data_IF_107138217650
#
_entry.id   IF_107138217650
#
_cell.length_a   1.000
_cell.length_b   1.000
_cell.length_c   1.000
_cell.angle_alpha   90.00
_cell.angle_beta   90.00
_cell.angle_gamma   90.00
#
_symmetry.space_group_name_H-M   'P 1'
#
loop_
_entity.id
_entity.type
_entity.pdbx_description
1 polymer ?
#
# COMPACT_ATOMS: atom_id res chain seq x y z
N UNK A 1 0.50 -42.30 39.62
CA UNK A 1 0.28 -40.95 40.58
C UNK A 1 0.82 -40.26 39.36
N UNK A 2 1.97 -40.17 38.94
CA UNK A 2 3.45 -39.09 38.42
C UNK A 2 2.78 -39.27 36.40
N UNK A 3 2.06 -40.25 36.21
CA UNK A 3 1.64 -40.02 35.05
C UNK A 3 0.14 -38.80 34.88
N UNK A 4 -0.52 -39.57 35.93
CA UNK A 4 -1.78 -39.06 35.99
C UNK A 4 -1.91 -37.48 36.24
N UNK A 5 -1.28 -36.84 37.09
CA UNK A 5 -0.86 -35.40 37.56
C UNK A 5 -0.09 -34.99 35.39
N UNK A 6 0.73 -35.80 34.76
CA UNK A 6 1.22 -35.44 33.83
C UNK A 6 0.32 -35.09 32.70
N UNK A 7 -0.65 -36.07 32.55
CA UNK A 7 -1.79 -35.95 31.49
C UNK A 7 -2.78 -34.54 32.35
N UNK A 8 -2.90 -34.41 33.66
CA UNK A 8 -3.76 -33.31 33.41
C UNK A 8 -3.22 -31.98 33.13
N UNK A 9 -1.68 -31.69 33.57
CA UNK A 9 -0.75 -30.80 33.17
C UNK A 9 -0.77 -30.60 31.69
N UNK A 10 -0.81 -31.44 31.06
CA UNK A 10 -0.94 -31.39 29.44
C UNK A 10 -2.51 -30.65 28.92
N UNK A 11 -3.21 -31.57 29.12
CA UNK A 11 -4.48 -30.71 29.26
C UNK A 11 -4.91 -29.65 29.31
N UNK A 12 -4.44 -29.20 30.47
CA UNK A 12 -4.28 -27.62 31.24
C UNK A 12 -3.95 -26.89 29.86
N UNK A 13 -2.75 -27.06 29.72
CA UNK A 13 -1.31 -26.50 28.53
C UNK A 13 -2.39 -26.30 27.53
N UNK A 14 -2.99 -27.53 26.68
CA UNK A 14 -3.53 -27.22 25.77
C UNK A 14 -4.48 -26.74 25.13
N UNK A 15 -5.40 -26.67 26.87
CA UNK A 15 -6.84 -25.82 26.65
C UNK A 15 -6.55 -24.32 26.33
N UNK A 16 -5.61 -23.92 27.38
CA UNK A 16 -4.94 -22.66 27.72
C UNK A 16 -4.53 -22.15 26.10
N UNK A 17 -3.68 -23.07 25.73
CA UNK A 17 -3.45 -22.96 24.07
C UNK A 17 -4.33 -22.43 23.27
N UNK A 18 -5.43 -23.20 23.23
CA UNK A 18 -6.40 -23.04 22.32
C UNK A 18 -7.13 -21.79 22.71
N UNK A 19 -7.41 -21.33 23.78
CA UNK A 19 -8.24 -19.86 23.84
C UNK A 19 -7.42 -19.13 23.79
N UNK A 20 -5.82 -18.87 23.97
CA UNK A 20 -5.02 -17.91 23.47
C UNK A 20 -5.26 -17.54 21.76
N UNK A 21 -5.03 -19.14 21.18
CA UNK A 21 -5.31 -19.08 19.51
C UNK A 21 -6.78 -18.11 19.00
N UNK A 22 -7.83 -18.68 19.89
CA UNK A 22 -9.04 -18.33 19.61
C UNK A 22 -8.74 -17.23 20.05
N UNK A 23 -8.32 -16.37 21.00
CA UNK A 23 -8.56 -15.13 21.42
C UNK A 23 -7.81 -14.37 20.06
N UNK A 24 -6.93 -14.47 19.54
CA UNK A 24 -5.80 -13.83 18.71
C UNK A 24 -6.60 -14.16 17.28
N UNK A 25 -7.19 -14.68 16.68
CA UNK A 25 -8.34 -14.98 15.92
C UNK A 25 -9.46 -14.22 15.90
N UNK A 26 -9.84 -14.33 16.98
CA UNK A 26 -11.32 -13.27 17.06
C UNK A 26 -10.88 -11.52 16.68
N UNK A 27 -9.67 -11.23 16.89
CA UNK A 27 -9.12 -10.08 17.50
C UNK A 27 -8.36 -9.63 15.37
N UNK A 28 -7.56 -10.75 14.35
CA UNK A 28 -7.56 -10.40 13.51
C UNK A 28 -8.98 -10.46 12.75
N UNK A 29 -9.89 -11.25 13.15
CA UNK A 29 -11.02 -11.24 12.07
C UNK A 29 -12.07 -10.13 12.40
N UNK A 30 -11.81 -9.48 13.64
CA UNK A 30 -12.95 -8.17 13.81
C UNK A 30 -11.53 -7.10 13.07
N UNK A 31 -10.39 -6.74 12.50
CA UNK A 31 -10.11 -5.98 11.66
C UNK A 31 -10.42 -6.45 10.60
N UNK A 32 -10.46 -7.72 10.11
CA UNK A 32 -10.82 -7.89 8.43
C UNK A 32 -12.32 -7.79 8.06
N UNK A 33 -12.92 -8.03 9.40
CA UNK A 33 -14.45 -7.54 9.04
C UNK A 33 -14.63 -5.80 8.95
N UNK A 34 -13.89 -5.22 9.75
CA UNK A 34 -14.07 -3.49 9.50
C UNK A 34 -13.70 -2.99 8.46
N UNK A 35 -12.67 -3.59 8.04
CA UNK A 35 -11.69 -3.13 6.54
C UNK A 35 -12.96 -3.85 5.16
N UNK A 36 -13.78 -5.08 5.60
CA UNK A 36 -14.60 -5.52 4.41
C UNK A 36 -16.02 -4.22 4.26
N UNK A 37 -16.28 -4.27 5.27
CA UNK A 37 -17.50 -2.84 5.61
C UNK A 37 -17.31 -1.51 5.42
N UNK A 38 -15.75 -1.36 5.12
CA UNK A 38 -15.36 0.02 4.78
C UNK A 38 -15.80 0.25 3.05
N UNK A 39 -15.02 -1.04 2.61
CA UNK A 39 -15.19 -1.35 1.53
C UNK A 39 -16.61 -1.63 0.77
N UNK A 40 -17.25 -2.08 1.49
CA UNK A 40 -18.91 -2.12 1.06
C UNK A 40 -19.45 -0.93 1.64
N UNK A 41 -18.95 0.15 2.15
CA UNK A 41 -19.63 1.35 1.97
C UNK A 41 -19.37 2.30 1.15
N UNK A 42 -18.08 1.77 0.06
CA UNK A 42 -17.47 2.73 -0.46
C UNK A 42 -18.85 2.66 -1.64
N UNK A 43 -18.87 1.07 -2.00
CA UNK A 43 -19.00 0.21 -2.93
C UNK A 43 -20.81 0.87 -3.37
N UNK A 44 -21.58 0.96 -1.66
CA UNK A 44 -22.65 1.09 -1.92
C UNK A 44 -23.08 2.52 -2.44
N UNK A 45 -21.87 3.58 -1.92
CA UNK A 45 -22.31 4.99 -2.07
C UNK A 45 -21.66 5.25 -3.26
N UNK A 46 -21.05 4.13 -4.27
CA UNK A 46 -20.68 4.47 -5.47
C UNK A 46 -21.97 4.09 -6.51
N UNK A 47 -22.68 3.26 -6.13
CA UNK A 47 -23.83 2.89 -6.98
C UNK A 47 -25.19 3.28 -6.44
N UNK A 48 -25.48 4.62 -5.90
CA UNK A 48 -26.44 5.37 -5.85
C UNK A 48 -26.11 6.62 -6.52
N UNK A 49 -25.23 6.83 -7.12
CA UNK A 49 -25.07 8.38 -8.20
C UNK A 49 -24.78 8.15 -9.86
N UNK A 50 -25.61 7.48 -10.17
CA UNK A 50 -25.82 6.89 -11.84
C UNK A 50 -26.89 8.31 -12.12
N UNK A 51 -26.41 9.54 -12.39
CA UNK A 51 -27.67 10.48 -12.93
C UNK A 51 -27.56 10.38 -14.95
N UNK A 52 -28.67 10.19 -15.20
CA UNK A 52 -28.60 10.17 -16.41
C UNK A 52 -28.00 11.86 -17.11
N UNK A 53 -26.97 11.07 -17.95
CA UNK A 53 -26.36 12.64 -18.39
C UNK A 53 -27.10 13.35 -19.81
N UNK A 54 -27.52 14.37 -19.46
CA UNK A 54 -27.85 15.24 -20.48
C UNK A 54 -26.73 15.93 -20.74
N UNK A 55 -25.73 16.43 -21.88
CA UNK A 55 -25.01 17.07 -22.09
C UNK A 55 -25.09 18.18 -21.84
N UNK A 56 -24.05 18.72 -20.40
CA UNK A 56 -23.58 20.25 -19.89
C UNK A 56 -22.20 19.97 -19.83
N UNK A 57 -21.16 19.77 -21.28
CA UNK A 57 -20.43 20.15 -21.13
C UNK A 57 -19.40 21.13 -20.93
N UNK A 58 -19.67 22.04 -20.43
CA UNK A 58 -19.24 23.38 -19.84
C UNK A 58 -19.18 23.26 -18.11
N UNK A 59 -19.98 22.49 -17.93
CA UNK A 59 -20.06 21.84 -16.07
C UNK A 59 -19.16 20.79 -15.96
N UNK A 60 -19.17 19.97 -17.07
CA UNK A 60 -18.03 19.19 -16.91
C UNK A 60 -16.50 19.59 -17.05
N UNK A 61 -16.47 20.34 -17.63
CA UNK A 61 -15.05 21.03 -18.30
C UNK A 61 -14.32 21.99 -16.26
N UNK A 62 -15.76 22.67 -15.68
CA UNK A 62 -14.92 22.89 -14.35
C UNK A 62 -14.83 21.36 -13.26
N UNK A 63 -15.31 20.38 -13.41
CA UNK A 63 -15.68 19.46 -12.55
C UNK A 63 -14.37 18.62 -13.04
N UNK A 64 -14.35 18.41 -14.22
CA UNK A 64 -13.09 17.76 -14.64
C UNK A 64 -11.46 18.29 -14.39
N UNK A 65 -11.37 19.32 -14.16
CA UNK A 65 -10.40 20.32 -13.46
C UNK A 65 -10.24 20.01 -11.89
N UNK A 66 -11.34 20.07 -11.26
CA UNK A 66 -11.70 19.40 -9.98
C UNK A 66 -11.54 17.95 -9.46
N UNK A 67 -12.18 17.45 -10.27
CA UNK A 67 -11.59 15.92 -10.16
C UNK A 67 -10.13 15.21 -11.34
N UNK A 68 -9.61 15.81 -11.58
CA UNK A 68 -7.92 15.79 -11.65
C UNK A 68 -7.85 14.89 -10.38
N UNK A 69 -7.78 13.33 -10.84
CA UNK A 69 -6.90 12.65 -9.59
C UNK A 69 -6.30 13.24 -9.07
N UNK A 70 -6.02 13.17 -7.98
CA UNK A 70 -4.99 13.60 -6.95
C UNK A 70 -4.19 12.20 -7.24
N UNK A 71 -3.30 12.28 -7.49
CA UNK A 71 -2.46 10.78 -7.95
C UNK A 71 -1.94 10.32 -6.58
N UNK A 72 -3.15 9.06 -7.20
CA UNK A 72 -2.72 7.80 -6.35
C UNK A 72 -1.49 7.82 -5.73
N UNK A 73 -0.85 8.07 -4.48
CA UNK A 73 -0.04 8.18 -4.11
C UNK A 73 1.46 8.72 -3.99
N UNK A 74 1.57 9.74 -4.90
CA UNK A 74 2.10 10.99 -5.23
C UNK A 74 3.73 10.60 -3.84
N UNK A 75 2.98 10.69 -2.39
CA UNK A 75 3.84 10.78 -1.16
C UNK A 75 4.69 9.27 -1.07
N UNK A 76 4.80 8.57 -1.58
CA UNK A 76 5.36 7.07 -1.31
C UNK A 76 5.86 7.29 -2.81
N UNK A 77 5.34 7.28 -3.95
CA UNK A 77 6.59 7.13 -4.87
C UNK A 77 7.40 8.58 -5.21
N UNK A 78 6.89 9.72 -4.78
CA UNK A 78 8.17 11.08 -4.56
C UNK A 78 9.25 10.09 -4.07
N UNK A 79 9.03 9.94 -2.57
CA UNK A 79 9.62 8.67 -1.69
C UNK A 79 10.98 7.92 -2.04
N UNK A 80 10.15 7.23 -2.94
CA UNK A 80 10.78 5.79 -3.75
C UNK A 80 11.98 6.41 -4.62
N UNK A 81 11.50 7.56 -5.52
CA UNK A 81 12.33 8.02 -6.50
C UNK A 81 13.43 8.78 -5.99
N UNK A 82 13.61 9.75 -4.61
CA UNK A 82 14.39 9.54 -3.89
C UNK A 82 15.44 9.43 -3.51
N UNK A 83 14.91 7.77 -2.63
CA UNK A 83 15.60 7.00 -1.81
C UNK A 83 15.99 6.02 -2.82
N UNK A 84 15.93 5.82 -4.35
CA UNK A 84 16.37 4.98 -5.10
C UNK A 84 17.49 6.02 -6.05
N UNK A 85 17.28 7.00 -5.82
CA UNK A 85 18.51 7.84 -6.20
C UNK A 85 19.51 8.09 -5.74
N UNK A 86 19.53 8.22 -4.19
CA UNK A 86 20.02 8.23 -2.85
C UNK A 86 21.09 6.63 -2.80
N UNK A 87 20.70 5.70 -3.14
CA UNK A 87 21.05 4.47 -3.42
C UNK A 87 22.26 3.98 -4.21
N UNK A 88 21.77 5.12 -5.92
CA UNK A 88 22.61 4.90 -6.79
C UNK A 88 23.89 6.04 -6.69
N UNK A 89 23.53 6.94 -5.77
CA UNK A 89 24.88 7.65 -5.08
C UNK A 89 25.46 7.21 -4.40
N UNK A 90 25.36 6.06 -4.08
CA UNK A 90 25.95 5.05 -2.81
C UNK A 90 26.40 3.60 -3.64
N UNK A 91 26.63 4.00 -4.91
CA UNK A 91 27.26 2.96 -5.93
C UNK A 91 26.53 1.86 -6.00
N UNK A 92 24.94 1.49 -5.49
CA UNK A 92 24.28 0.15 -5.80
C UNK A 92 23.62 0.47 -7.02
N UNK A 93 24.12 -1.01 -8.19
CA UNK A 93 23.32 -1.17 -9.39
C UNK A 93 21.75 -1.67 -9.21
N UNK A 94 21.41 -1.70 -10.32
CA UNK A 94 19.87 -1.23 -10.16
C UNK A 94 19.37 -3.08 -9.96
N UNK A 95 20.27 -3.65 -10.09
CA UNK A 95 19.59 -5.13 -9.50
C UNK A 95 19.62 -5.06 -7.52
N UNK A 96 20.88 -4.51 -7.07
CA UNK A 96 20.61 -4.56 -5.66
C UNK A 96 19.87 -3.69 -4.96
N UNK A 97 19.72 -2.55 -5.82
CA UNK A 97 18.29 -1.66 -5.54
C UNK A 97 17.23 -2.39 -5.73
N UNK A 98 16.93 -3.16 -6.52
CA UNK A 98 15.79 -3.61 -6.57
C UNK A 98 15.34 -4.93 -5.48
N UNK A 99 16.29 -5.93 -5.17
CA UNK A 99 16.07 -6.37 -3.75
C UNK A 99 16.00 -5.77 -2.58
N UNK A 100 17.20 -4.63 -2.67
CA UNK A 100 16.82 -4.28 -1.34
C UNK A 100 15.42 -2.96 -1.23
N UNK A 101 14.78 -2.79 -2.21
CA UNK A 101 13.20 -2.34 -2.03
C UNK A 101 12.35 -3.33 -2.46
N UNK A 102 12.17 -4.53 -2.51
CA UNK A 102 11.63 -6.00 -3.41
C UNK A 102 10.41 -5.17 -4.46
N UNK A 103 11.21 -4.50 -5.55
CA UNK A 103 11.02 -4.23 -6.66
C UNK A 103 11.32 -4.99 -7.83
N UNK A 104 10.34 -4.85 -9.25
CA UNK A 104 10.95 -5.37 -10.29
C UNK A 104 12.20 -4.53 -11.04
N UNK A 105 13.61 -5.43 -11.36
CA UNK A 105 14.26 -4.49 -11.76
C UNK A 105 14.06 -3.65 -12.89
N UNK A 106 13.26 -3.90 -14.12
CA UNK A 106 12.34 -2.78 -14.89
C UNK A 106 12.02 -1.62 -14.30
N UNK A 107 11.41 -1.79 -13.20
CA UNK A 107 11.19 -0.74 -12.54
C UNK A 107 12.00 0.56 -11.80
N UNK A 108 12.80 -0.41 -11.49
CA UNK A 108 14.17 0.22 -10.88
C UNK A 108 14.70 0.82 -11.76
N UNK A 109 15.24 0.29 -13.19
CA UNK A 109 15.84 1.39 -14.24
C UNK A 109 14.59 2.31 -14.65
N UNK A 110 13.60 2.34 -15.00
CA UNK A 110 12.50 3.40 -15.04
C UNK A 110 12.75 4.74 -13.82
N UNK A 111 13.03 4.55 -12.82
CA UNK A 111 13.01 5.30 -11.43
C UNK A 111 14.25 5.73 -11.60
N UNK A 112 15.44 5.37 -12.36
CA UNK A 112 16.95 5.76 -12.16
C UNK A 112 16.89 6.42 -13.53
N UNK A 113 16.34 6.17 -14.76
CA UNK A 113 15.88 6.97 -15.56
C UNK A 113 15.15 8.72 -15.28
N UNK A 114 14.85 8.65 -14.47
CA UNK A 114 13.63 9.12 -14.64
C UNK A 114 14.01 10.30 -13.84
N UNK A 115 14.99 9.82 -12.03
CA UNK A 115 15.94 10.63 -11.59
C UNK A 115 17.59 11.35 -12.63
N UNK A 116 17.78 10.96 -13.21
CA UNK A 116 18.37 11.51 -14.36
C UNK A 116 18.13 12.52 -14.80
N UNK A 117 16.93 12.07 -15.63
CA UNK A 117 16.32 13.00 -16.47
C UNK A 117 15.70 14.19 -15.28
N UNK A 118 15.32 14.45 -14.39
CA UNK A 118 15.08 15.32 -12.88
C UNK A 118 16.39 16.24 -12.51
N UNK A 119 17.54 15.42 -12.49
CA UNK A 119 18.80 16.52 -12.56
C UNK A 119 18.89 17.55 -13.34
N UNK A 120 19.12 17.02 -14.72
CA UNK A 120 19.31 17.36 -15.83
C UNK A 120 18.48 19.13 -15.99
N UNK A 121 16.76 18.29 -16.14
CA UNK A 121 16.32 19.56 -16.37
C UNK A 121 16.44 20.54 -14.89
N UNK A 122 17.06 20.51 -13.32
CA UNK A 122 17.43 20.94 -12.45
C UNK A 122 18.78 22.26 -12.35
N UNK A 123 19.65 21.91 -13.37
CA UNK A 123 20.52 22.17 -13.92
C UNK A 123 20.71 23.17 -14.33
N UNK A 124 19.21 22.96 -15.61
CA UNK A 124 18.98 24.25 -16.84
C UNK A 124 18.13 25.16 -16.11
N UNK A 125 17.44 25.17 -15.09
CA UNK A 125 16.74 26.68 -14.27
C UNK A 125 17.28 27.59 -13.48
N UNK A 126 19.05 27.04 -13.70
CA UNK A 126 19.92 27.90 -12.61
C UNK A 126 20.82 29.08 -13.54
N UNK A 127 20.35 28.79 -14.89
CA UNK A 127 20.77 29.60 -15.50
C UNK A 127 19.60 30.92 -16.61
#
# INVERSE_FOLDING_TARGET
MVTEQLLLLIVGCLALLALLLGFRQLQVTGKLRRELNELRNLMDRRSVVAPVVKGNFSTSLDTAERQQPQPFSRRNSAEKYRYVGSLAQQGLDAEGIAEALQMAPAEVEQLLQLAKLKQSFAGKRAD
#
